data_IF_695040951861
#
_entry.id   IF_695040951861
#
_cell.length_a   1.000
_cell.length_b   1.000
_cell.length_c   1.000
_cell.angle_alpha   90.00
_cell.angle_beta   90.00
_cell.angle_gamma   90.00
#
_symmetry.space_group_name_H-M   'P 1'
#
loop_
_entity.id
_entity.type
_entity.pdbx_description
1 polymer ?
#
# COMPACT_ATOMS: atom_id res chain seq x y z
N UNK A 1 -37.57 -4.33 7.60
CA UNK A 1 -36.71 -3.87 6.57
C UNK A 1 -35.39 -3.41 6.82
N UNK A 2 -35.39 -2.35 7.84
CA UNK A 2 -33.98 -1.64 8.11
C UNK A 2 -33.10 -2.77 8.79
N UNK A 3 -33.51 -4.06 9.48
CA UNK A 3 -32.37 -4.76 9.82
C UNK A 3 -32.28 -5.60 9.27
N UNK A 4 -32.86 -5.93 8.35
CA UNK A 4 -32.64 -7.01 6.54
C UNK A 4 -31.70 -6.21 5.98
N UNK A 5 -31.91 -4.82 5.72
CA UNK A 5 -31.17 -3.86 5.02
C UNK A 5 -29.51 -3.78 5.42
N UNK A 6 -29.60 -3.55 6.96
CA UNK A 6 -28.15 -3.45 7.99
C UNK A 6 -27.50 -4.69 8.17
N UNK A 7 -28.09 -5.97 8.42
CA UNK A 7 -27.66 -7.32 8.38
C UNK A 7 -26.93 -7.49 6.82
N UNK A 8 -27.69 -6.88 5.46
CA UNK A 8 -27.12 -6.94 4.17
C UNK A 8 -25.39 -6.80 4.01
N UNK A 9 -25.66 -5.11 4.49
CA UNK A 9 -24.72 -4.79 4.55
C UNK A 9 -22.93 -5.01 5.30
N UNK A 10 -24.23 -5.64 6.87
CA UNK A 10 -22.50 -6.13 7.46
C UNK A 10 -21.97 -7.33 7.12
N UNK A 11 -23.07 -8.19 5.88
CA UNK A 11 -22.62 -9.37 5.88
C UNK A 11 -21.60 -8.88 4.30
N UNK A 12 -21.98 -8.08 3.22
CA UNK A 12 -21.11 -7.27 2.40
C UNK A 12 -19.59 -7.05 2.65
N UNK A 13 -19.13 -6.28 3.97
CA UNK A 13 -18.20 -5.97 4.67
C UNK A 13 -17.40 -7.22 5.20
N UNK A 14 -17.68 -8.37 5.02
CA UNK A 14 -16.84 -9.81 5.91
C UNK A 14 -16.84 -10.23 4.26
N UNK A 15 -17.39 -10.12 3.42
CA UNK A 15 -17.18 -11.01 2.20
C UNK A 15 -16.08 -10.25 1.26
N UNK A 16 -16.33 -9.03 1.53
CA UNK A 16 -15.13 -7.98 0.47
C UNK A 16 -14.08 -7.89 1.48
N UNK A 17 -13.94 -7.98 2.89
CA UNK A 17 -12.65 -8.19 3.47
C UNK A 17 -11.99 -8.94 3.26
N UNK A 18 -12.90 -10.52 3.22
CA UNK A 18 -12.35 -11.86 2.80
C UNK A 18 -11.52 -11.48 1.61
N UNK A 19 -12.35 -11.41 0.32
CA UNK A 19 -11.84 -11.14 -0.76
C UNK A 19 -10.20 -10.18 -0.72
N UNK A 20 -10.72 -9.01 -0.18
CA UNK A 20 -9.76 -8.07 -0.56
C UNK A 20 -8.62 -8.42 0.47
N UNK A 21 -8.53 -9.20 1.39
CA UNK A 21 -7.39 -9.53 2.32
C UNK A 21 -6.45 -10.85 1.33
N UNK A 22 -7.27 -11.64 0.64
CA UNK A 22 -6.62 -12.75 -0.30
C UNK A 22 -5.08 -12.47 -1.14
N UNK A 23 -4.50 -11.07 -1.42
CA UNK A 23 -3.07 -10.97 -1.92
C UNK A 23 -2.36 -11.08 -0.75
N UNK A 24 -2.67 -10.87 0.65
CA UNK A 24 -2.13 -10.64 1.54
C UNK A 24 -1.36 -12.30 2.23
N UNK A 25 0.14 -12.44 2.29
CA UNK A 25 -0.41 -14.16 3.08
C UNK A 25 -0.81 -13.88 4.14
N UNK A 26 -0.59 -15.33 4.63
CA UNK A 26 -1.05 -15.77 6.28
C UNK A 26 0.53 -15.29 7.15
N UNK A 27 0.49 -14.19 8.20
CA UNK A 27 1.53 -14.48 9.03
C UNK A 27 1.06 -15.19 10.35
N UNK A 28 2.10 -15.60 10.67
CA UNK A 28 2.23 -16.34 12.52
C UNK A 28 3.34 -15.92 13.39
N UNK A 29 3.20 -15.59 14.44
CA UNK A 29 4.30 -15.35 15.71
C UNK A 29 5.27 -15.57 15.41
N UNK A 30 6.70 -14.89 14.74
CA UNK A 30 7.61 -15.49 14.38
C UNK A 30 8.76 -15.94 15.26
N UNK A 31 8.43 -17.37 16.10
CA UNK A 31 9.00 -17.43 16.97
C UNK A 31 10.51 -18.24 16.93
N UNK A 32 10.61 -18.37 16.02
CA UNK A 32 11.98 -18.90 14.70
C UNK A 32 12.18 -18.57 13.14
N UNK A 33 13.11 -18.23 12.54
CA UNK A 33 13.48 -17.92 11.41
C UNK A 33 12.89 -18.82 10.34
N UNK A 34 11.95 -18.53 9.40
CA UNK A 34 11.46 -18.61 8.43
C UNK A 34 11.58 -17.93 7.01
N UNK A 35 11.33 -18.67 5.95
CA UNK A 35 11.11 -18.12 4.72
C UNK A 35 9.66 -18.39 4.26
N UNK A 36 8.83 -16.96 4.04
CA UNK A 36 7.59 -17.04 3.23
C UNK A 36 7.51 -16.09 2.16
N UNK A 37 7.24 -16.70 0.90
CA UNK A 37 7.12 -15.98 -0.09
C UNK A 37 5.91 -14.83 -0.35
N UNK A 38 6.76 -13.58 -0.27
CA UNK A 38 5.46 -12.27 -0.31
C UNK A 38 4.66 -11.99 -1.10
N UNK A 39 4.80 -12.91 -2.35
CA UNK A 39 4.36 -12.97 -3.80
C UNK A 39 3.34 -14.21 -3.49
N UNK A 40 3.22 -14.62 -2.74
CA UNK A 40 2.62 -16.12 -2.89
C UNK A 40 1.14 -15.89 -3.27
N UNK A 41 0.23 -14.65 -2.75
CA UNK A 41 -1.23 -14.79 -3.50
C UNK A 41 -1.07 -13.99 -4.81
N UNK A 42 0.00 -14.05 -5.55
CA UNK A 42 0.45 -13.36 -6.86
C UNK A 42 0.86 -14.48 -7.55
N UNK A 43 0.84 -15.57 -6.95
CA UNK A 43 1.78 -16.62 -7.94
C UNK A 43 0.92 -17.11 -9.60
N UNK A 44 -0.28 -16.56 -9.47
CA UNK A 44 -1.43 -16.77 -10.70
C UNK A 44 -0.27 -15.68 -11.84
N UNK A 45 -0.02 -14.84 -11.63
CA UNK A 45 0.77 -13.94 -12.53
C UNK A 45 1.92 -14.15 -13.31
N UNK A 46 2.12 -13.36 -14.44
CA UNK A 46 3.92 -13.94 -14.66
C UNK A 46 4.37 -12.69 -13.61
N UNK A 47 5.90 -13.50 -13.69
CA UNK A 47 7.05 -12.98 -12.37
C UNK A 47 6.53 -11.28 -12.05
N UNK A 48 7.07 -10.77 -13.78
CA UNK A 48 6.89 -9.25 -13.99
C UNK A 48 5.90 -8.42 -13.67
N UNK A 49 4.56 -8.97 -13.86
CA UNK A 49 3.29 -8.33 -13.60
C UNK A 49 3.04 -8.92 -11.94
N UNK A 50 3.58 -10.23 -11.31
CA UNK A 50 3.48 -9.95 -10.03
C UNK A 50 4.16 -9.53 -9.23
N UNK A 51 5.31 -9.00 -9.50
CA UNK A 51 6.56 -7.97 -8.92
C UNK A 51 5.63 -6.41 -8.78
N UNK A 52 4.95 -5.85 -10.22
CA UNK A 52 5.04 -4.91 -9.84
C UNK A 52 3.40 -4.63 -9.33
N UNK A 53 2.47 -5.62 -9.36
CA UNK A 53 1.71 -5.71 -8.67
C UNK A 53 1.71 -5.95 -7.18
N UNK A 54 2.90 -6.34 -6.43
CA UNK A 54 3.52 -6.66 -5.49
C UNK A 54 4.25 -5.47 -4.63
N UNK A 55 5.02 -4.63 -5.33
CA UNK A 55 5.30 -3.30 -5.25
C UNK A 55 4.14 -2.23 -5.19
N UNK A 56 3.34 -2.48 -5.89
CA UNK A 56 1.89 -1.25 -5.28
C UNK A 56 1.37 -1.75 -4.19
N UNK A 57 1.20 -3.12 -3.66
CA UNK A 57 0.45 -3.18 -2.66
C UNK A 57 1.10 -3.12 -1.55
N UNK A 58 2.41 -3.83 -1.21
CA UNK A 58 3.15 -3.86 -0.45
C UNK A 58 4.63 -2.93 -0.07
N UNK A 59 4.32 -1.80 -1.05
CA UNK A 59 5.22 -0.51 -1.35
C UNK A 59 6.78 -1.02 -0.70
N UNK A 60 6.80 -2.26 -1.25
CA UNK A 60 8.57 -2.76 -1.19
C UNK A 60 9.36 -2.85 -2.24
N UNK A 61 10.44 -2.46 -2.02
CA UNK A 61 11.33 -2.58 -3.05
C UNK A 61 11.38 -4.25 -3.83
N UNK A 62 11.24 -4.23 -5.03
CA UNK A 62 10.88 -5.91 -5.65
C UNK A 62 11.98 -6.09 -6.38
N UNK A 63 12.87 -5.17 -6.53
CA UNK A 63 14.43 -5.14 -7.60
C UNK A 63 15.32 -5.07 -6.64
N UNK A 64 16.50 -5.27 -6.58
CA UNK A 64 17.81 -5.06 -5.86
C UNK A 64 17.78 -3.59 -6.30
N UNK A 65 18.62 -2.68 -5.72
CA UNK A 65 19.36 -1.63 -6.07
C UNK A 65 20.54 -1.27 -7.26
N UNK A 66 20.36 -0.52 -8.28
CA UNK A 66 21.40 -1.09 -9.11
C UNK A 66 22.60 -1.15 -9.21
N UNK A 67 23.35 -0.62 -8.16
CA UNK A 67 24.58 -0.66 -7.38
C UNK A 67 25.19 -2.62 -6.68
N UNK A 68 23.66 -2.87 -6.43
CA UNK A 68 24.06 -4.44 -6.00
C UNK A 68 24.08 -5.19 -7.34
N UNK A 69 23.29 -5.26 -8.83
CA UNK A 69 23.22 -5.70 -9.47
C UNK A 69 25.10 -5.30 -10.10
N UNK A 70 25.63 -4.22 -9.83
CA UNK A 70 27.00 -3.58 -10.93
C UNK A 70 28.08 -4.30 -9.99
N UNK A 71 27.60 -4.44 -8.31
CA UNK A 71 28.49 -5.51 -7.63
C UNK A 71 28.61 -6.24 -7.56
N UNK A 72 27.78 -7.24 -8.33
CA UNK A 72 27.96 -8.60 -8.72
C UNK A 72 28.34 -8.64 -10.39
N UNK A 73 28.36 -7.56 -10.84
CA UNK A 73 28.66 -7.87 -12.07
C UNK A 73 30.42 -7.38 -11.87
N UNK A 74 31.01 -6.86 -11.22
CA UNK A 74 32.29 -6.66 -11.14
C UNK A 74 32.91 -8.27 -10.26
N UNK A 75 32.20 -8.89 -9.37
CA UNK A 75 32.16 -9.81 -8.85
C UNK A 75 32.07 -11.20 -9.84
N UNK A 76 31.89 -10.74 -11.03
CA UNK A 76 31.91 -11.83 -12.29
C UNK A 76 30.55 -13.17 -11.66
N UNK A 77 29.47 -12.91 -10.81
CA UNK A 77 28.35 -13.58 -10.65
C UNK A 77 27.61 -13.17 -11.58
N UNK A 78 27.48 -12.44 -12.62
CA UNK A 78 27.00 -12.07 -13.79
C UNK A 78 27.72 -12.34 -15.34
N UNK A 79 27.38 -12.63 -16.07
CA UNK A 79 27.95 -12.42 -16.89
C UNK A 79 27.84 -11.69 -18.38
N UNK A 80 28.78 -11.16 -18.31
CA UNK A 80 28.70 -9.64 -19.41
C UNK A 80 28.06 -9.97 -20.55
N UNK A 81 28.38 -11.14 -21.47
CA UNK A 81 28.10 -11.63 -22.71
C UNK A 81 26.47 -11.44 -22.66
N UNK A 82 26.38 -12.46 -21.52
CA UNK A 82 24.86 -13.07 -21.20
C UNK A 82 23.90 -11.72 -21.45
N UNK A 83 24.57 -10.80 -20.31
CA UNK A 83 23.96 -9.37 -19.89
C UNK A 83 23.92 -8.70 -21.44
N UNK A 84 25.18 -8.14 -21.91
CA UNK A 84 24.92 -7.47 -23.46
C UNK A 84 23.87 -8.44 -24.48
N UNK A 85 23.87 -9.50 -24.63
CA UNK A 85 23.09 -10.35 -25.49
C UNK A 85 21.47 -10.47 -25.14
N UNK A 86 21.31 -10.12 -23.67
CA UNK A 86 19.84 -9.70 -23.53
C UNK A 86 19.48 -8.46 -23.68
N UNK A 87 20.03 -7.64 -23.62
CA UNK A 87 20.43 -5.82 -23.91
C UNK A 87 19.49 -5.66 -25.22
N UNK A 88 20.60 -6.62 -26.04
CA UNK A 88 20.75 -6.37 -28.02
C UNK A 88 18.88 -7.06 -28.16
N UNK A 89 18.57 -7.88 -27.77
CA UNK A 89 17.69 -8.76 -27.09
C UNK A 89 16.18 -8.20 -27.07
N UNK A 90 16.28 -7.61 -25.84
CA UNK A 90 14.74 -6.49 -25.98
C UNK A 90 15.46 -5.38 -26.76
N UNK A 91 16.02 -4.50 -26.95
CA UNK A 91 15.98 -3.57 -27.74
C UNK A 91 15.55 -3.56 -28.88
N UNK A 92 15.49 -4.71 -29.48
CA UNK A 92 14.63 -5.27 -30.67
C UNK A 92 12.84 -4.73 -30.61
N UNK A 93 12.66 -4.66 -29.21
CA UNK A 93 11.55 -4.60 -28.98
C UNK A 93 10.46 -3.02 -28.84
N UNK A 94 12.30 -2.01 -28.97
CA UNK A 94 11.85 -0.92 -28.50
C UNK A 94 11.59 -0.25 -29.81
N UNK A 95 11.06 0.90 -30.19
CA UNK A 95 10.74 1.95 -31.12
C UNK A 95 11.70 2.51 -31.56
N UNK A 96 12.11 2.74 -32.87
CA UNK A 96 13.11 3.58 -33.41
C UNK A 96 12.74 4.39 -32.99
N UNK A 97 13.91 5.56 -32.46
CA UNK A 97 13.73 6.68 -32.32
C UNK A 97 15.25 7.62 -33.37
N UNK A 98 15.34 8.37 -33.82
CA UNK A 98 16.48 8.79 -34.90
C UNK A 98 17.21 9.58 -33.84
N UNK A 99 18.72 8.93 -34.04
CA UNK A 99 20.03 9.40 -32.79
C UNK A 99 20.05 8.58 -31.84
N UNK A 100 18.80 7.56 -31.40
CA UNK A 100 19.35 6.84 -30.59
C UNK A 100 19.60 5.26 -30.70
N UNK A 101 21.16 5.08 -29.86
CA UNK A 101 21.02 3.29 -29.93
C UNK A 101 20.83 2.73 -28.50
N UNK A 102 19.75 2.27 -28.77
CA UNK A 102 19.44 1.34 -27.89
C UNK A 102 19.66 0.34 -27.04
N UNK A 103 20.21 -0.26 -27.80
CA UNK A 103 21.63 -1.36 -26.77
C UNK A 103 22.83 -0.25 -26.30
N UNK A 104 23.66 0.61 -26.52
CA UNK A 104 24.44 1.40 -26.00
C UNK A 104 23.51 2.37 -24.94
N UNK A 105 23.07 3.14 -25.39
CA UNK A 105 21.99 3.61 -24.14
C UNK A 105 21.50 2.98 -22.92
N UNK A 106 20.79 1.40 -23.03
CA UNK A 106 20.81 0.68 -21.78
C UNK A 106 21.42 0.35 -20.98
N UNK A 107 23.03 0.02 -22.11
CA UNK A 107 23.88 -0.45 -21.55
C UNK A 107 24.77 0.72 -20.51
N UNK A 108 25.03 1.83 -21.30
CA UNK A 108 25.37 2.88 -20.54
C UNK A 108 24.66 3.60 -19.26
N UNK A 109 22.94 3.57 -19.65
CA UNK A 109 22.47 3.74 -18.08
C UNK A 109 22.57 3.03 -17.30
N UNK A 110 22.85 1.47 -16.95
CA UNK A 110 23.00 -0.07 -16.49
C UNK A 110 24.33 0.01 -15.66
N UNK A 111 25.25 0.89 -16.71
CA UNK A 111 26.64 1.38 -15.56
C UNK A 111 26.67 2.78 -14.99
N UNK A 112 25.75 3.47 -15.24
CA UNK A 112 25.76 4.76 -14.40
C UNK A 112 25.72 4.83 -13.10
N UNK A 113 26.69 5.16 -11.80
CA UNK A 113 26.76 4.88 -10.16
C UNK A 113 25.35 5.31 -10.05
N UNK A 114 24.39 5.53 -10.11
CA UNK A 114 23.04 6.06 -8.84
C UNK A 114 22.16 5.45 -9.27
N UNK A 115 21.29 5.01 -7.92
CA UNK A 115 20.23 4.14 -7.25
C UNK A 115 19.03 4.93 -7.54
N UNK A 116 18.67 5.96 -7.97
CA UNK A 116 17.80 6.96 -8.06
C UNK A 116 18.44 7.94 -9.09
N UNK A 117 16.56 7.65 -9.98
CA UNK A 117 16.94 8.76 -10.81
C UNK A 117 16.32 10.03 -10.30
N UNK A 118 17.15 11.22 -10.96
CA UNK A 118 16.52 12.29 -10.08
C UNK A 118 15.11 12.79 -11.11
N UNK A 119 14.03 12.49 -10.62
CA UNK A 119 12.43 12.30 -11.29
C UNK A 119 12.22 13.95 -10.75
N UNK A 120 12.66 14.83 -11.37
CA UNK A 120 11.62 16.27 -11.58
C UNK A 120 10.19 15.61 -11.38
N UNK A 121 9.40 15.81 -10.70
CA UNK A 121 7.95 15.42 -10.44
C UNK A 121 7.33 16.72 -11.67
N UNK A 122 6.43 16.49 -12.41
CA UNK A 122 5.61 17.59 -13.17
C UNK A 122 6.26 18.09 -14.31
N UNK A 123 7.43 18.12 -14.95
CA UNK A 123 8.29 18.16 -15.94
C UNK A 123 7.44 17.72 -17.07
N UNK A 124 7.15 17.79 -18.22
CA UNK A 124 6.66 17.44 -19.62
C UNK A 124 7.77 17.00 -20.30
N UNK A 125 7.48 16.49 -21.27
CA UNK A 125 8.68 16.22 -22.61
C UNK A 125 8.90 17.51 -23.15
N UNK A 126 8.05 18.20 -23.46
CA UNK A 126 8.21 19.86 -24.38
C UNK A 126 8.74 20.51 -23.43
N UNK A 127 8.85 20.50 -22.30
CA UNK A 127 9.85 21.77 -21.35
C UNK A 127 11.13 21.13 -20.90
N UNK A 128 11.85 19.97 -21.08
CA UNK A 128 12.24 19.04 -21.05
C UNK A 128 13.01 20.01 -22.24
N UNK A 129 12.69 19.41 -23.20
CA UNK A 129 13.17 19.89 -25.02
C UNK A 129 13.11 21.59 -24.95
N UNK A 130 12.36 22.08 -24.80
CA UNK A 130 12.59 24.04 -24.17
C UNK A 130 13.43 24.12 -23.88
N UNK A 131 13.82 23.82 -22.43
CA UNK A 131 15.09 23.96 -21.47
C UNK A 131 16.51 22.96 -21.78
N UNK A 132 16.58 21.95 -22.71
CA UNK A 132 17.79 21.81 -23.64
C UNK A 132 17.56 22.73 -24.42
N UNK A 133 17.10 23.15 -24.74
CA UNK A 133 17.23 24.20 -26.47
C UNK A 133 17.09 25.58 -25.57
N UNK A 134 17.67 26.36 -24.02
CA UNK A 134 17.63 27.02 -23.81
C UNK A 134 16.48 28.60 -24.54
N UNK A 135 15.17 27.70 -24.18
CA UNK A 135 14.15 28.28 -24.30
C UNK A 135 13.24 28.21 -22.92
N UNK A 136 12.41 29.41 -22.72
CA UNK A 136 11.91 30.14 -22.08
C UNK A 136 10.80 29.16 -22.10
N UNK A 137 10.34 28.34 -21.01
CA UNK A 137 9.15 27.94 -20.51
C UNK A 137 8.02 28.90 -20.44
N UNK A 138 6.93 29.12 -20.94
CA UNK A 138 5.82 29.86 -21.41
C UNK A 138 5.13 29.28 -19.68
N UNK A 139 5.25 30.18 -19.21
CA UNK A 139 3.19 30.37 -17.72
C UNK A 139 2.23 29.92 -17.87
N UNK A 140 2.16 28.74 -17.55
CA UNK A 140 1.03 28.57 -18.41
C UNK A 140 -0.17 29.02 -17.26
N UNK A 141 -0.96 29.37 -17.36
CA UNK A 141 -2.02 29.58 -16.15
C UNK A 141 -2.91 28.21 -15.95
N UNK A 142 -2.81 28.04 -14.65
CA UNK A 142 -3.22 26.64 -13.93
C UNK A 142 -4.73 26.84 -14.23
N UNK A 143 -5.44 26.00 -15.06
CA UNK A 143 -6.91 25.72 -15.15
C UNK A 143 -7.51 24.89 -14.23
N UNK A 144 -8.30 24.68 -12.90
CA UNK A 144 -8.29 24.08 -12.28
C UNK A 144 -9.22 23.02 -12.56
N UNK A 145 -10.15 23.35 -13.73
CA UNK A 145 -11.35 22.48 -14.02
C UNK A 145 -10.50 21.66 -15.00
N UNK A 146 -9.61 22.33 -16.30
CA UNK A 146 -8.77 20.64 -17.03
C UNK A 146 -8.01 20.22 -16.22
N UNK A 147 -7.41 19.79 -15.00
CA UNK A 147 -6.68 19.24 -14.29
C UNK A 147 -7.49 18.16 -13.54
N UNK A 148 -9.16 18.64 -13.36
CA UNK A 148 -9.45 17.55 -12.31
C UNK A 148 -9.77 16.42 -12.90
N UNK A 149 -9.61 15.69 -14.57
CA UNK A 149 -9.91 14.83 -14.76
C UNK A 149 -8.81 13.71 -14.53
N UNK A 150 -7.32 14.61 -14.56
CA UNK A 150 -6.19 13.76 -14.62
C UNK A 150 -5.88 13.72 -13.14
N UNK A 151 -6.28 14.66 -12.18
CA UNK A 151 -6.15 14.29 -10.65
C UNK A 151 -7.16 13.17 -9.98
N UNK A 152 -8.33 13.16 -10.68
CA UNK A 152 -9.13 11.87 -10.39
C UNK A 152 -8.47 10.34 -10.92
N UNK A 153 -7.98 10.80 -12.33
CA UNK A 153 -7.47 9.45 -12.65
C UNK A 153 -6.08 9.19 -11.73
N UNK A 154 -5.51 9.79 -11.01
CA UNK A 154 -3.88 9.80 -10.25
C UNK A 154 -4.66 9.09 -9.03
N UNK A 155 -5.39 9.96 -8.49
CA UNK A 155 -6.40 9.89 -7.09
C UNK A 155 -7.22 8.41 -7.06
N UNK A 156 -7.67 7.61 -7.88
CA UNK A 156 -8.44 7.29 -8.15
C UNK A 156 -8.39 5.63 -7.19
N UNK A 157 -7.04 5.67 -7.33
CA UNK A 157 -6.09 3.85 -6.95
C UNK A 157 -5.70 3.97 -5.55
N UNK A 158 -6.09 5.55 -4.80
CA UNK A 158 -5.65 5.91 -3.30
C UNK A 158 -6.48 5.38 -2.52
N UNK A 159 -6.11 4.84 -1.20
CA UNK A 159 -7.27 5.75 -0.15
C UNK A 159 -6.70 6.68 0.18
N UNK A 160 -8.29 7.24 1.10
CA UNK A 160 -8.36 8.68 1.19
C UNK A 160 -7.01 9.38 1.85
N UNK A 161 -6.69 8.84 3.03
CA UNK A 161 -5.24 9.13 3.66
C UNK A 161 -4.33 9.78 3.01
N UNK A 162 -4.24 8.73 1.72
CA UNK A 162 -2.85 8.37 0.38
C UNK A 162 -2.83 10.09 -0.46
N UNK A 163 -4.08 9.56 -0.90
CA UNK A 163 -5.16 11.18 -1.62
C UNK A 163 -4.39 12.26 -1.13
N UNK A 164 -4.46 12.26 0.23
CA UNK A 164 -4.28 13.45 1.76
C UNK A 164 -2.87 13.76 1.09
N UNK A 165 -2.14 12.68 1.20
CA UNK A 165 -0.68 12.77 1.31
C UNK A 165 -0.03 13.20 -0.02
N UNK A 166 -0.76 12.31 -1.09
CA UNK A 166 -0.41 12.57 -2.53
C UNK A 166 -0.52 14.68 -3.25
N UNK A 167 -1.26 14.98 -2.38
CA UNK A 167 -2.26 16.24 -2.83
C UNK A 167 -1.03 17.20 -2.06
N UNK A 168 -1.15 17.12 -0.88
CA UNK A 168 -0.15 18.10 0.26
C UNK A 168 0.96 17.58 0.87
N UNK A 169 1.43 16.83 0.82
CA UNK A 169 2.54 16.28 1.24
C UNK A 169 2.78 16.26 2.77
N UNK A 170 1.38 15.78 2.98
CA UNK A 170 1.46 15.20 4.37
C UNK A 170 2.16 13.96 4.97
N UNK A 171 2.09 13.32 5.66
CA UNK A 171 2.10 11.99 6.30
C UNK A 171 0.80 11.28 6.97
N UNK A 172 -0.52 11.58 6.88
CA UNK A 172 -1.87 10.92 7.89
C UNK A 172 -1.38 9.71 7.02
N UNK A 173 -1.42 8.98 6.09
CA UNK A 173 -1.37 7.33 5.96
C UNK A 173 -0.55 6.47 7.20
N UNK A 174 1.27 7.31 6.98
CA UNK A 174 1.75 6.91 8.24
C UNK A 174 1.09 6.96 9.52
N UNK A 175 0.43 8.18 10.08
CA UNK A 175 0.21 8.31 11.32
C UNK A 175 -0.96 7.45 11.30
N UNK A 176 -1.90 7.05 10.80
CA UNK A 176 -2.58 6.26 11.04
C UNK A 176 -2.44 4.77 11.30
N UNK A 177 -1.22 4.22 10.30
CA UNK A 177 -0.80 3.42 10.64
C UNK A 177 -0.13 3.03 11.66
N UNK A 178 0.45 3.89 12.09
CA UNK A 178 0.88 3.85 13.48
C UNK A 178 0.02 3.49 14.85
N UNK A 179 -1.24 4.05 14.93
CA UNK A 179 -2.27 4.26 15.93
C UNK A 179 -3.13 2.86 15.39
N UNK A 180 -2.96 2.14 14.54
CA UNK A 180 -3.38 0.94 14.10
C UNK A 180 -2.55 -0.48 14.88
N UNK A 181 -1.37 0.09 14.16
CA UNK A 181 0.37 -0.86 14.78
C UNK A 181 -0.34 -0.74 15.89
N UNK A 182 0.00 0.14 16.84
CA UNK A 182 -0.34 0.31 18.23
C UNK A 182 -1.46 -0.22 19.01
N UNK A 183 -2.17 -0.13 18.59
CA UNK A 183 -3.98 -0.61 18.86
C UNK A 183 -3.90 -2.90 18.87
N UNK A 184 -2.85 -3.04 17.43
CA UNK A 184 -2.80 -4.41 17.56
C UNK A 184 -1.71 -4.80 18.43
N UNK A 185 -0.38 -3.86 18.83
CA UNK A 185 0.55 -4.57 19.38
C UNK A 185 -0.29 -4.60 20.96
N UNK A 186 -1.53 -3.63 21.84
CA UNK A 186 -1.88 -3.93 22.15
C UNK A 186 -3.08 -5.20 22.93
N UNK A 187 -3.50 -5.34 21.74
CA UNK A 187 -4.54 -6.38 21.64
C UNK A 187 -4.08 -7.70 21.65
N UNK A 188 -3.13 -8.23 20.86
CA UNK A 188 -2.19 -8.88 20.63
C UNK A 188 -0.79 -9.18 21.20
N UNK A 189 -0.92 -8.73 22.24
CA UNK A 189 0.33 -9.06 23.40
C UNK A 189 -0.07 -10.13 24.16
N UNK A 190 1.10 -10.63 24.12
CA UNK A 190 0.85 -12.24 24.74
C UNK A 190 1.06 -12.45 26.11
N UNK A 191 0.85 -12.08 26.91
CA UNK A 191 0.89 -10.97 28.72
C UNK A 191 2.18 -11.29 28.37
N UNK A 192 3.43 -10.76 27.76
CA UNK A 192 4.63 -10.01 27.77
C UNK A 192 4.25 -8.61 28.34
N UNK A 193 3.22 -8.22 28.53
CA UNK A 193 3.15 -6.84 29.09
C UNK A 193 2.46 -6.92 30.56
N UNK A 194 3.17 -6.15 31.14
CA UNK A 194 2.47 -6.14 32.58
C UNK A 194 1.23 -5.37 32.73
N UNK A 195 0.60 -4.65 31.87
CA UNK A 195 -0.63 -3.81 31.79
C UNK A 195 -1.07 -4.59 30.23
N UNK A 196 -2.43 -5.42 30.59
CA UNK A 196 -3.18 -6.15 29.37
C UNK A 196 -4.21 -5.01 29.21
N UNK A 197 -4.91 -5.11 27.55
CA UNK A 197 -5.87 -4.71 27.31
C UNK A 197 -7.38 -5.21 27.91
N UNK A 198 -8.04 -4.18 28.46
CA UNK A 198 -8.95 -4.04 29.34
C UNK A 198 -10.45 -4.34 28.08
N UNK A 199 -10.81 -5.49 28.68
CA UNK A 199 -11.64 -6.14 27.32
C UNK A 199 -11.89 -6.85 26.32
N UNK A 200 -10.40 -7.37 26.62
CA UNK A 200 -10.00 -7.86 24.87
C UNK A 200 -10.86 -9.28 24.33
N UNK A 201 -11.51 -9.89 25.42
CA UNK A 201 -12.39 -11.10 25.62
C UNK A 201 -13.23 -10.77 24.64
N UNK A 202 -14.02 -9.56 24.07
CA UNK A 202 -15.30 -9.04 23.75
C UNK A 202 -14.74 -9.11 22.25
N UNK A 203 -13.46 -9.25 21.95
CA UNK A 203 -12.72 -8.86 20.10
C UNK A 203 -11.84 -7.44 20.53
N UNK A 204 -11.62 -7.62 19.55
CA UNK A 204 -10.02 -6.46 18.46
C UNK A 204 -10.74 -5.00 18.78
N UNK A 205 -12.09 -4.88 18.21
CA UNK A 205 -13.37 -3.80 18.12
C UNK A 205 -13.61 -3.04 18.68
N UNK A 206 -14.42 -4.12 20.04
CA UNK A 206 -14.76 -3.54 21.20
C UNK A 206 -13.82 -3.15 22.54
N UNK A 207 -12.73 -4.00 22.49
CA UNK A 207 -11.52 -3.51 23.27
C UNK A 207 -10.93 -2.13 22.97
N UNK A 208 -11.27 -2.14 21.52
CA UNK A 208 -10.21 -0.92 20.76
C UNK A 208 -10.85 -0.01 21.38
N UNK A 209 -12.55 0.13 20.84
CA UNK A 209 -13.14 1.34 21.11
C UNK A 209 -13.48 1.69 22.70
N UNK A 210 -13.66 0.60 23.56
CA UNK A 210 -13.49 0.87 24.89
C UNK A 210 -12.01 2.04 25.21
N UNK A 211 -11.21 1.65 25.06
CA UNK A 211 -10.19 2.02 25.37
C UNK A 211 -9.49 3.79 24.48
N UNK A 212 -9.86 3.61 23.24
CA UNK A 212 -9.84 4.84 22.51
C UNK A 212 -11.06 5.53 22.67
N UNK A 213 -12.01 5.40 23.31
CA UNK A 213 -13.51 6.58 24.06
C UNK A 213 -12.62 7.43 25.00
N UNK A 214 -11.35 6.76 25.93
CA UNK A 214 -11.18 7.49 26.89
C UNK A 214 -9.94 8.28 26.61
N UNK A 215 -9.29 7.86 24.86
CA UNK A 215 -8.11 8.45 24.43
C UNK A 215 -8.00 10.23 24.80
N UNK A 216 -7.76 11.00 26.09
CA UNK A 216 -7.46 12.25 25.75
C UNK A 216 -6.71 13.00 24.73
N UNK A 217 -5.40 12.19 24.45
CA UNK A 217 -4.05 12.87 23.62
C UNK A 217 -4.79 12.73 22.38
N UNK A 218 -5.78 11.80 21.63
CA UNK A 218 -6.50 11.44 20.33
C UNK A 218 -7.44 12.66 20.16
N UNK A 219 -8.14 13.02 21.42
CA UNK A 219 -9.11 14.53 21.45
C UNK A 219 -8.25 15.60 21.42
N UNK A 220 -7.32 15.86 21.88
CA UNK A 220 -6.17 17.36 22.21
C UNK A 220 -5.98 17.23 20.70
N UNK A 221 -5.90 16.19 19.80
CA UNK A 221 -5.47 16.10 18.48
C UNK A 221 -6.38 16.32 17.23
N UNK A 222 -7.37 17.09 17.71
CA UNK A 222 -8.71 17.00 17.06
C UNK A 222 -9.53 15.76 16.40
N UNK A 223 -8.92 14.96 16.95
CA UNK A 223 -9.55 13.40 16.53
C UNK A 223 -10.49 13.41 17.51
N UNK A 224 -12.18 13.70 17.52
CA UNK A 224 -13.66 13.09 18.19
C UNK A 224 -13.38 11.79 17.69
N UNK A 225 -12.94 10.41 17.83
CA UNK A 225 -13.77 8.99 17.86
C UNK A 225 -14.91 9.00 18.10
N UNK A 226 -14.94 9.71 19.73
CA UNK A 226 -16.13 9.07 20.35
C UNK A 226 -17.78 9.65 18.81
N UNK A 227 -17.72 10.67 18.43
CA UNK A 227 -18.63 11.02 17.94
C UNK A 227 -18.63 10.25 16.59
N UNK A 228 -17.88 9.01 16.13
CA UNK A 228 -18.00 7.89 15.16
C UNK A 228 -18.42 6.75 16.01
N UNK A 229 -17.87 6.87 17.24
CA UNK A 229 -18.26 5.58 17.94
C UNK A 229 -19.41 5.33 18.87
N UNK A 230 -20.11 6.51 18.47
CA UNK A 230 -21.84 6.73 19.29
C UNK A 230 -22.58 6.15 18.22
N UNK A 231 -22.26 6.06 16.93
CA UNK A 231 -23.46 5.66 15.48
C UNK A 231 -22.95 4.87 15.31
N UNK A 232 -22.18 3.48 15.79
CA UNK A 232 -21.55 2.55 15.42
C UNK A 232 -21.89 1.43 16.25
N UNK A 233 -22.16 -0.11 16.53
CA UNK A 233 -22.68 -1.35 17.37
C UNK A 233 -21.23 -1.86 17.20
N UNK A 234 -20.76 -2.19 15.79
CA UNK A 234 -19.64 -3.17 15.74
C UNK A 234 -19.06 -2.84 14.81
N UNK A 235 -17.81 -3.64 14.54
CA UNK A 235 -16.70 -3.63 13.79
C UNK A 235 -16.94 -3.00 11.81
N UNK A 236 -18.47 -3.97 11.62
CA UNK A 236 -18.98 -4.26 10.21
C UNK A 236 -19.71 -2.48 10.13
N UNK A 237 -20.38 -2.29 11.09
CA UNK A 237 -21.48 -0.91 10.90
C UNK A 237 -20.45 0.20 11.05
N UNK A 238 -19.30 -0.16 11.77
CA UNK A 238 -18.22 0.61 11.81
C UNK A 238 -17.50 1.06 10.29
N UNK A 239 -17.26 0.05 9.64
CA UNK A 239 -16.83 0.09 8.17
C UNK A 239 -18.06 0.36 7.48
N UNK A 240 -18.90 0.01 7.32
CA UNK A 240 -20.74 0.75 6.53
C UNK A 240 -20.67 2.11 7.19
N UNK A 241 -20.66 2.66 7.72
CA UNK A 241 -20.24 4.16 8.50
C UNK A 241 -19.44 5.15 7.35
N UNK A 242 -18.19 4.53 7.92
CA UNK A 242 -17.11 5.44 7.23
C UNK A 242 -17.56 5.18 5.97
N UNK A 243 -17.22 4.28 5.43
CA UNK A 243 -17.32 3.77 3.62
C UNK A 243 -18.32 4.82 2.98
N UNK A 244 -20.00 4.83 3.74
CA UNK A 244 -20.47 5.69 3.39
C UNK A 244 -20.09 7.47 3.52
N UNK A 245 -19.84 7.57 4.51
CA UNK A 245 -19.68 9.37 4.70
C UNK A 245 -18.31 9.69 3.94
N UNK A 246 -17.16 8.56 4.13
CA UNK A 246 -16.26 8.65 2.49
C UNK A 246 -17.23 9.22 1.07
N UNK A 247 -18.62 8.19 0.96
CA UNK A 247 -18.89 8.62 -0.52
C UNK A 247 -18.27 7.47 -1.32
N UNK A 248 -17.91 6.44 -0.65
CA UNK A 248 -16.98 5.07 -1.76
C UNK A 248 -18.13 4.35 -2.11
N UNK A 249 -18.26 4.51 -3.54
CA UNK A 249 -19.17 3.49 -3.88
C UNK A 249 -18.99 2.06 -3.88
N UNK A 250 -19.63 1.17 -3.02
CA UNK A 250 -19.59 0.02 -2.82
C UNK A 250 -19.20 -1.48 -4.00
N UNK A 251 -19.53 -0.73 -5.08
CA UNK A 251 -18.60 -1.39 -6.24
C UNK A 251 -16.86 -1.61 -5.91
N UNK A 252 -16.89 -0.18 -5.52
CA UNK A 252 -15.24 0.06 -5.53
C UNK A 252 -14.42 -0.85 -4.08
N UNK A 253 -15.71 -1.24 -3.17
CA UNK A 253 -15.10 -1.18 -1.52
C UNK A 253 -13.97 -2.85 -1.87
N UNK A 254 -13.89 -3.42 -2.78
CA UNK A 254 -12.93 -4.56 -2.98
C UNK A 254 -11.68 -3.77 -3.19
N UNK A 255 -11.62 -3.20 -4.07
CA UNK A 255 -9.80 -2.58 -4.25
C UNK A 255 -9.53 -1.09 -3.36
N UNK A 256 -10.50 -0.81 -2.53
CA UNK A 256 -10.23 0.09 -1.31
C UNK A 256 -10.03 -0.72 -0.22
N UNK A 257 -10.46 -1.64 -0.05
CA UNK A 257 -10.08 -2.50 1.03
C UNK A 257 -9.03 -3.21 0.84
N UNK A 258 -8.40 -3.83 -0.18
CA UNK A 258 -7.22 -4.73 -0.69
C UNK A 258 -6.05 -3.56 -0.16
N UNK A 259 -6.31 -2.48 -0.71
CA UNK A 259 -5.05 -1.30 -0.37
C UNK A 259 -5.13 -0.95 0.61
N UNK A 260 -6.11 -0.62 1.90
CA UNK A 260 -6.06 -0.32 3.26
C UNK A 260 -5.51 -1.47 3.88
N UNK A 261 -5.83 -2.74 3.41
CA UNK A 261 -5.26 -4.18 3.86
C UNK A 261 -3.74 -4.71 3.73
N UNK A 262 -3.28 -4.25 2.53
CA UNK A 262 -1.73 -4.30 1.98
C UNK A 262 -0.87 -3.09 2.18
N UNK A 263 -1.12 -2.21 3.25
CA UNK A 263 -0.40 -1.10 3.99
C UNK A 263 0.28 -1.87 4.72
N UNK A 264 -0.88 -2.05 5.72
CA UNK A 264 -0.36 -3.17 7.01
C UNK A 264 -0.17 -4.77 7.04
N UNK A 265 0.26 -4.67 5.61
CA UNK A 265 -0.08 -6.39 4.99
C UNK A 265 0.91 -6.90 5.99
N UNK A 266 1.69 -7.17 7.11
CA UNK A 266 2.25 -7.77 8.19
C UNK A 266 1.20 -8.25 9.40
N UNK A 267 0.72 -7.47 10.00
CA UNK A 267 -0.60 -7.35 10.78
C UNK A 267 -1.75 -7.55 10.06
N UNK A 268 -2.42 -7.56 8.97
CA UNK A 268 -3.37 -8.10 8.27
C UNK A 268 -2.81 -9.48 8.18
N UNK A 269 -2.29 -10.46 7.35
CA UNK A 269 -1.87 -11.60 7.61
C UNK A 269 -1.94 -12.13 9.26
N UNK A 270 -1.30 -11.53 9.93
CA UNK A 270 -1.26 -11.69 11.45
C UNK A 270 -2.74 -12.19 11.84
N UNK A 271 -3.59 -10.97 11.44
CA UNK A 271 -5.06 -11.17 11.67
C UNK A 271 -5.20 -12.23 11.02
N UNK A 272 -5.23 -12.60 10.12
CA UNK A 272 -6.04 -13.67 8.74
C UNK A 272 -5.72 -14.95 9.77
N UNK A 273 -4.51 -14.93 9.97
CA UNK A 273 -4.04 -16.52 10.33
C UNK A 273 -4.66 -16.38 11.96
N UNK A 274 -4.57 -15.70 12.68
CA UNK A 274 -5.29 -15.70 13.49
C UNK A 274 -6.81 -15.80 14.07
N UNK A 275 -7.48 -15.47 12.73
CA UNK A 275 -8.90 -15.89 13.00
C UNK A 275 -9.07 -17.28 12.32
N UNK A 276 -8.15 -17.66 11.75
CA UNK A 276 -8.65 -19.57 11.95
C UNK A 276 -7.44 -19.99 12.54
N UNK A 277 -6.94 -19.71 13.26
CA UNK A 277 -5.96 -20.34 14.71
C UNK A 277 -6.88 -20.37 15.84
N UNK A 278 -7.68 -21.39 15.63
CA UNK A 278 -9.18 -21.71 17.09
C UNK A 278 -7.90 -21.98 18.33
N UNK A 279 -7.32 -22.83 18.40
CA UNK A 279 -6.44 -23.26 19.72
C UNK A 279 -5.41 -22.69 19.99
N UNK A 280 -4.49 -21.60 19.17
CA UNK A 280 -3.72 -20.62 19.56
C UNK A 280 -4.01 -19.96 20.57
N UNK A 281 -3.11 -19.83 21.54
CA UNK A 281 -3.14 -18.83 23.14
C UNK A 281 -4.32 -17.52 23.02
N UNK A 282 -5.21 -18.44 23.80
CA UNK A 282 -6.17 -17.45 24.61
C UNK A 282 -7.35 -17.52 23.30
N UNK A 283 -7.72 -18.68 22.37
CA UNK A 283 -8.99 -19.41 21.54
C UNK A 283 -9.66 -19.87 22.51
N UNK A 284 -10.29 -20.22 23.91
CA UNK A 284 -11.29 -20.25 24.41
C UNK A 284 -12.58 -19.17 25.03
#
# INVERSE_FOLDING_TARGET
MVDALNLAKRLRVRSTAYVAGEPVPYFWPMRTFIHHNPLYGLEHLPFEQAVRRGAELFHARMFLPRTNYQHWQREGKVQAQTLAQEIERRAQQLPSVTGVDWPQWLHAMMQAEHDRDMVVSGAQAHEVHAALHAQTATQQTVDAAALLPALKQRLHAHTLPEAVDALWGTRLADELDELVIKSCLDFFDEDQSSWRMPGRERGLFAAWSEVTRRNARMFLRGLNVRRILDRVEDAESAVVHVMEEMGIDTDDWSAYFTRELTRLHGWTGFVRWRASAKHYYWAQ
#
